data_IF_093951185212
#
_entry.id   IF_093951185212
#
_cell.length_a   1.000
_cell.length_b   1.000
_cell.length_c   1.000
_cell.angle_alpha   90.00
_cell.angle_beta   90.00
_cell.angle_gamma   90.00
#
_symmetry.space_group_name_H-M   'P 1'
#
loop_
_entity.id
_entity.type
_entity.pdbx_description
1 polymer ?
#
# COMPACT_ATOMS: atom_id res chain seq x y z
N UNK A 1 58.01 33.55 15.59
CA UNK A 1 57.68 34.40 13.88
C UNK A 1 56.22 34.07 13.77
N UNK A 2 55.27 35.62 13.90
CA UNK A 2 53.78 34.87 13.49
C UNK A 2 53.40 35.25 12.23
N UNK A 3 52.70 34.68 11.46
CA UNK A 3 52.57 34.80 10.42
C UNK A 3 51.35 35.77 9.85
N UNK A 4 51.54 36.60 8.55
CA UNK A 4 50.71 37.74 8.49
C UNK A 4 49.38 37.17 7.84
N UNK A 5 48.11 38.40 8.57
CA UNK A 5 46.72 37.70 8.12
C UNK A 5 46.31 38.44 6.82
N UNK A 6 45.64 37.42 6.16
CA UNK A 6 45.02 38.34 5.11
C UNK A 6 43.67 38.30 4.94
N UNK A 7 43.60 39.74 5.18
CA UNK A 7 42.04 40.06 5.05
C UNK A 7 41.38 39.40 3.84
N UNK A 8 40.14 39.16 3.81
CA UNK A 8 39.13 38.94 2.49
C UNK A 8 38.14 39.87 2.80
N UNK A 9 38.23 40.93 1.53
CA UNK A 9 37.45 41.62 1.25
C UNK A 9 36.20 41.30 1.08
N UNK A 10 35.08 40.92 2.00
CA UNK A 10 33.68 40.69 1.30
C UNK A 10 33.39 41.12 0.34
N UNK A 11 32.73 40.82 -0.83
CA UNK A 11 32.48 41.52 -2.15
C UNK A 11 31.03 41.47 -1.73
N UNK A 12 29.79 42.86 -1.88
CA UNK A 12 28.78 42.60 -1.28
C UNK A 12 28.24 42.28 -2.93
N UNK A 13 27.60 41.29 -2.91
CA UNK A 13 27.04 41.13 -4.49
C UNK A 13 25.48 41.45 -4.53
N UNK A 14 25.41 42.84 -5.29
CA UNK A 14 24.01 43.27 -5.26
C UNK A 14 23.02 42.02 -6.00
N UNK A 15 22.01 41.68 -4.80
CA UNK A 15 20.50 40.89 -5.32
C UNK A 15 20.28 41.89 -6.91
N UNK A 16 19.82 40.86 -7.97
CA UNK A 16 19.21 41.19 -9.11
C UNK A 16 17.82 41.23 -8.71
N UNK A 17 16.77 42.62 -8.71
CA UNK A 17 15.40 42.22 -8.91
C UNK A 17 14.66 41.38 -9.52
N UNK A 18 13.85 40.50 -8.93
CA UNK A 18 13.23 39.42 -9.34
C UNK A 18 11.86 39.92 -9.07
N UNK A 19 11.57 40.20 -10.91
CA UNK A 19 10.03 40.65 -11.39
C UNK A 19 9.27 40.08 -10.56
N UNK A 20 8.39 40.33 -9.64
CA UNK A 20 7.25 39.79 -9.43
C UNK A 20 6.35 39.02 -10.68
N UNK A 21 5.99 37.79 -10.66
CA UNK A 21 5.67 37.81 -11.56
C UNK A 21 4.44 37.59 -11.58
N UNK A 22 3.40 38.07 -11.94
CA UNK A 22 1.89 38.04 -12.09
C UNK A 22 1.46 36.83 -11.38
N UNK A 23 0.84 35.76 -10.57
CA UNK A 23 0.06 34.87 -10.72
C UNK A 23 -0.61 34.42 -11.37
N UNK A 24 0.36 33.68 -12.23
CA UNK A 24 -0.22 33.00 -13.93
C UNK A 24 -1.74 32.29 -13.10
N UNK A 25 -2.79 32.46 -13.89
CA UNK A 25 -4.24 32.24 -13.79
C UNK A 25 -4.18 30.96 -14.03
N UNK A 26 -4.25 29.98 -12.83
CA UNK A 26 -4.33 28.48 -12.76
C UNK A 26 -5.34 28.18 -13.73
N UNK A 27 -4.96 27.58 -15.07
CA UNK A 27 -6.10 27.10 -15.90
C UNK A 27 -6.71 26.39 -15.60
N UNK A 28 -8.63 26.78 -16.25
CA UNK A 28 -9.92 26.03 -16.07
C UNK A 28 -9.76 24.70 -15.68
N UNK A 29 -9.14 23.91 -16.60
CA UNK A 29 -8.94 22.48 -16.66
C UNK A 29 -8.46 21.63 -15.58
N UNK A 30 -7.90 22.15 -14.56
CA UNK A 30 -6.50 22.09 -13.34
C UNK A 30 -7.69 22.25 -12.41
N UNK A 31 -8.90 23.08 -12.46
CA UNK A 31 -9.66 23.51 -11.36
C UNK A 31 -10.85 21.91 -11.21
N UNK A 32 -11.17 21.88 -12.31
CA UNK A 32 -12.31 20.47 -12.56
C UNK A 32 -11.53 19.22 -12.46
N UNK A 33 -10.22 19.01 -12.54
CA UNK A 33 -9.79 18.01 -12.44
C UNK A 33 -8.99 18.13 -10.56
N UNK A 34 -9.44 18.97 -10.11
CA UNK A 34 -9.06 19.10 -8.41
C UNK A 34 -10.30 18.77 -7.75
N UNK A 35 -11.19 18.93 -8.30
CA UNK A 35 -13.01 18.89 -7.74
C UNK A 35 -13.42 17.54 -7.86
N UNK A 36 -12.37 16.66 -9.27
CA UNK A 36 -12.18 15.11 -9.21
C UNK A 36 -11.74 14.34 -8.16
N UNK A 37 -10.20 15.14 -8.08
CA UNK A 37 -9.35 14.42 -7.09
C UNK A 37 -9.97 14.44 -5.94
N UNK A 38 -10.64 15.30 -4.69
CA UNK A 38 -10.89 16.13 -3.61
C UNK A 38 -12.19 14.90 -3.61
N UNK A 39 -13.50 14.89 -4.42
CA UNK A 39 -14.14 13.27 -4.44
C UNK A 39 -14.06 12.44 -4.22
N UNK A 40 -12.81 11.92 -4.66
CA UNK A 40 -12.04 10.62 -4.64
C UNK A 40 -11.18 10.37 -3.63
N UNK A 41 -10.63 11.77 -2.91
CA UNK A 41 -10.12 11.20 -2.16
C UNK A 41 -10.94 11.79 -0.49
N UNK A 42 -12.23 11.65 -0.61
CA UNK A 42 -13.14 11.92 0.17
C UNK A 42 -13.80 10.29 0.18
N UNK A 43 -14.00 9.55 -0.86
CA UNK A 43 -14.33 8.40 -0.57
C UNK A 43 -12.99 7.31 -0.75
N UNK A 44 -11.83 7.87 -0.78
CA UNK A 44 -10.85 6.91 -0.22
C UNK A 44 -10.73 7.14 0.95
N UNK A 45 -10.76 8.24 1.72
CA UNK A 45 -11.13 8.32 3.37
C UNK A 45 -11.70 7.61 3.91
N UNK A 46 -13.23 7.78 3.25
CA UNK A 46 -14.04 6.93 3.89
C UNK A 46 -14.17 5.61 3.71
N UNK A 47 -13.27 4.91 2.57
CA UNK A 47 -13.51 3.22 2.73
C UNK A 47 -12.20 2.92 3.63
N UNK A 48 -11.27 3.36 3.90
CA UNK A 48 -10.16 3.13 4.77
C UNK A 48 -10.63 3.46 6.05
N UNK A 49 -11.10 4.48 6.76
CA UNK A 49 -11.56 4.16 8.34
C UNK A 49 -12.53 3.27 8.29
N UNK A 50 -14.12 2.23 7.24
CA UNK A 50 -14.28 1.67 7.11
C UNK A 50 -13.56 -0.14 7.42
N UNK A 51 -12.24 0.09 6.73
CA UNK A 51 -11.71 -1.22 6.17
C UNK A 51 -10.38 -1.60 6.52
N UNK A 52 -9.63 -0.46 7.10
CA UNK A 52 -8.36 -0.60 7.41
C UNK A 52 -7.84 -0.14 8.97
N UNK A 53 -7.04 -0.32 9.56
CA UNK A 53 -6.59 0.72 11.21
C UNK A 53 -5.74 1.43 10.83
N UNK A 54 -6.63 2.80 11.07
CA UNK A 54 -5.82 3.36 10.87
C UNK A 54 -4.57 4.53 11.43
N UNK A 55 -4.16 4.08 12.52
CA UNK A 55 -3.09 4.37 12.86
C UNK A 55 -1.66 3.65 12.18
N UNK A 56 -2.11 2.09 11.20
CA UNK A 56 -0.90 1.74 10.67
C UNK A 56 -1.09 1.88 9.03
N UNK A 57 -2.28 3.10 8.59
CA UNK A 57 -2.48 3.06 6.95
C UNK A 57 -2.57 4.70 6.75
N UNK A 58 -1.75 4.95 5.84
CA UNK A 58 -1.23 5.97 5.05
C UNK A 58 -2.11 5.82 3.62
N UNK A 59 -2.29 7.05 3.19
CA UNK A 59 -2.96 7.27 1.83
C UNK A 59 -2.49 8.45 1.22
N UNK A 60 -2.20 8.47 -0.17
CA UNK A 60 -2.27 9.74 -0.81
C UNK A 60 -2.82 9.51 -2.02
N UNK A 61 -3.88 10.78 -2.51
CA UNK A 61 -4.39 11.02 -3.80
C UNK A 61 -3.66 12.33 -4.69
N UNK A 62 -3.62 12.08 -5.37
CA UNK A 62 -2.94 13.23 -6.37
C UNK A 62 -2.88 13.58 -7.69
N UNK A 63 -3.65 14.34 -8.68
CA UNK A 63 -3.58 14.37 -9.86
C UNK A 63 -1.84 14.63 -10.58
N UNK A 64 -1.78 14.07 -11.26
CA UNK A 64 -0.60 13.95 -12.21
C UNK A 64 -0.94 14.71 -14.03
N UNK A 65 -0.81 16.24 -13.63
CA UNK A 65 -0.91 16.96 -15.07
C UNK A 65 -0.60 16.66 -15.98
N UNK A 66 0.89 15.63 -16.20
CA UNK A 66 1.37 15.39 -17.31
C UNK A 66 0.82 14.01 -18.30
N UNK A 67 0.31 13.33 -17.58
CA UNK A 67 -0.51 12.47 -17.86
C UNK A 67 -1.42 12.29 -18.10
N UNK A 68 -2.74 13.29 -17.03
CA UNK A 68 -3.99 13.72 -17.13
C UNK A 68 -4.15 12.59 -16.69
N UNK A 69 -3.49 11.94 -14.99
CA UNK A 69 -4.51 10.77 -14.43
C UNK A 69 -4.73 11.03 -12.94
N UNK A 70 -5.46 10.34 -12.67
CA UNK A 70 -5.10 10.88 -11.07
C UNK A 70 -4.60 9.51 -10.51
N UNK A 71 -3.93 9.08 -9.24
CA UNK A 71 -3.41 8.27 -8.48
C UNK A 71 -3.80 8.16 -7.42
N UNK A 72 -4.46 7.06 -6.56
CA UNK A 72 -4.34 6.69 -5.66
C UNK A 72 -3.37 5.66 -4.83
N UNK A 73 -2.55 5.75 -3.73
CA UNK A 73 -2.15 5.30 -3.00
C UNK A 73 -2.53 5.06 -2.03
N UNK A 74 -2.44 3.63 -1.30
CA UNK A 74 -2.66 3.09 -0.09
C UNK A 74 -1.72 2.08 0.32
N UNK A 75 -1.03 2.53 1.18
CA UNK A 75 0.04 1.84 2.05
C UNK A 75 -0.19 1.56 3.71
N UNK A 76 0.04 0.05 3.72
CA UNK A 76 -0.62 -0.13 5.00
C UNK A 76 0.84 -1.12 5.93
N UNK A 77 1.53 -0.54 6.54
CA UNK A 77 2.39 -1.26 7.22
C UNK A 77 2.23 -1.40 8.76
N UNK A 78 1.86 -2.82 9.25
CA UNK A 78 1.78 -3.49 10.39
C UNK A 78 3.08 -4.49 10.54
N UNK A 79 3.37 -4.27 12.20
CA UNK A 79 4.36 -5.04 12.84
C UNK A 79 3.85 -5.01 14.02
N UNK A 80 4.16 -6.51 14.39
CA UNK A 80 3.64 -7.39 15.71
C UNK A 80 4.98 -8.13 16.34
N UNK A 81 5.90 -7.60 17.22
CA UNK A 81 7.26 -8.39 17.92
C UNK A 81 6.31 -9.08 18.48
N UNK A 82 5.35 -9.02 19.25
CA UNK A 82 4.66 -10.05 20.38
C UNK A 82 4.22 -11.49 19.47
N UNK A 83 3.95 -11.72 18.04
CA UNK A 83 3.71 -12.62 17.59
C UNK A 83 4.73 -12.88 16.29
N UNK A 84 6.06 -12.12 16.49
CA UNK A 84 6.85 -12.76 15.40
C UNK A 84 5.93 -12.18 13.93
N UNK A 85 5.85 -11.41 13.08
CA UNK A 85 5.33 -11.68 11.87
C UNK A 85 5.21 -10.06 11.70
N UNK A 86 5.43 -9.58 10.51
CA UNK A 86 5.20 -8.42 9.90
C UNK A 86 4.16 -8.72 8.24
N UNK A 87 3.61 -7.68 8.41
CA UNK A 87 2.59 -7.66 7.03
C UNK A 87 2.78 -6.20 6.47
N UNK A 88 2.98 -5.89 5.22
CA UNK A 88 3.36 -4.98 3.84
C UNK A 88 1.79 -4.89 3.07
N UNK A 89 0.85 -4.32 2.90
CA UNK A 89 0.00 -3.75 1.64
C UNK A 89 0.44 -2.70 0.90
N UNK A 90 0.67 -2.74 0.12
CA UNK A 90 0.53 -1.11 -1.03
C UNK A 90 0.11 -1.71 -2.30
N UNK A 91 -0.34 -0.96 -2.19
CA UNK A 91 -2.14 -0.52 -3.68
C UNK A 91 -1.51 0.80 -4.30
N UNK A 92 -1.56 0.67 -5.60
CA UNK A 92 -1.26 1.95 -6.45
C UNK A 92 -2.54 2.22 -7.69
N UNK A 93 -3.20 2.71 -7.65
CA UNK A 93 -4.52 2.90 -8.71
C UNK A 93 -4.51 3.80 -9.40
N UNK A 94 -4.48 3.96 -10.82
CA UNK A 94 -4.02 5.11 -11.72
C UNK A 94 -5.23 5.71 -12.33
N UNK A 95 -6.29 6.51 -12.37
CA UNK A 95 -7.25 6.49 -13.26
C UNK A 95 -6.75 7.02 -14.39
N UNK A 96 -6.94 7.27 -15.53
CA UNK A 96 -6.69 7.84 -16.83
C UNK A 96 -8.42 8.68 -16.93
N UNK A 97 -8.22 9.99 -16.48
CA UNK A 97 -9.47 10.97 -16.68
C UNK A 97 -10.09 11.01 -18.49
N UNK A 98 -9.15 10.77 -19.07
CA UNK A 98 -9.53 10.93 -20.36
C UNK A 98 -10.44 9.21 -21.49
N UNK A 99 -9.40 7.97 -20.91
CA UNK A 99 -9.66 7.19 -21.09
C UNK A 99 -11.06 5.88 -20.31
N UNK A 100 -11.01 7.19 -19.14
CA UNK A 100 -12.02 6.11 -18.04
C UNK A 100 -11.54 4.63 -17.68
N UNK A 101 -10.12 4.32 -17.88
CA UNK A 101 -9.37 3.04 -17.37
C UNK A 101 -8.72 3.72 -15.98
N UNK A 102 -8.97 2.36 -15.17
CA UNK A 102 -8.39 2.09 -14.05
C UNK A 102 -7.10 0.85 -14.33
N UNK A 103 -5.84 1.64 -14.09
CA UNK A 103 -5.11 0.01 -13.56
C UNK A 103 -4.22 0.34 -12.04
N UNK A 104 -4.45 -1.14 -11.66
CA UNK A 104 -4.38 -0.92 -10.21
C UNK A 104 -2.58 -2.08 -10.34
N UNK A 105 -1.90 -1.98 -9.17
CA UNK A 105 -0.87 -3.12 -8.93
C UNK A 105 -0.72 -2.66 -7.25
N UNK A 106 -1.13 -4.34 -6.93
CA UNK A 106 -1.38 -4.37 -5.51
C UNK A 106 0.11 -5.75 -5.13
N UNK A 107 0.73 -5.05 -4.29
CA UNK A 107 1.95 -5.78 -3.53
C UNK A 107 1.56 -5.83 -2.06
N UNK A 108 1.69 -7.08 -1.55
CA UNK A 108 1.58 -7.62 0.07
C UNK A 108 2.67 -8.66 0.10
N UNK A 109 3.56 -8.27 1.20
CA UNK A 109 4.41 -8.25 1.83
C UNK A 109 4.32 -9.41 3.54
N UNK A 110 4.38 -10.48 3.39
CA UNK A 110 4.60 -10.91 4.54
C UNK A 110 5.76 -12.00 5.19
N UNK A 111 6.02 -11.38 6.57
CA UNK A 111 7.09 -11.74 7.01
C UNK A 111 6.58 -12.66 8.59
N UNK A 112 7.04 -13.91 8.67
CA UNK A 112 6.79 -14.71 9.80
C UNK A 112 8.29 -15.15 10.20
N UNK A 113 9.16 -14.85 11.51
CA UNK A 113 10.04 -15.17 11.72
C UNK A 113 10.56 -16.08 13.48
N UNK A 114 9.32 -16.78 14.03
CA UNK A 114 9.73 -17.18 15.06
C UNK A 114 10.81 -18.29 15.62
N UNK A 115 10.89 -19.60 15.19
CA UNK A 115 11.45 -20.48 14.67
C UNK A 115 11.77 -20.82 13.59
N UNK A 116 11.52 -19.66 12.68
CA UNK A 116 12.20 -19.58 10.83
C UNK A 116 11.81 -18.11 10.19
N UNK A 117 11.84 -18.50 8.73
CA UNK A 117 12.18 -17.63 8.09
C UNK A 117 10.61 -17.38 6.85
N UNK A 118 9.60 -17.12 7.51
CA UNK A 118 8.78 -17.31 6.18
C UNK A 118 8.43 -16.30 5.77
N UNK A 119 8.91 -15.91 4.28
CA UNK A 119 8.68 -15.08 3.41
C UNK A 119 7.38 -15.44 2.58
N UNK A 120 6.01 -14.50 2.48
CA UNK A 120 5.12 -14.56 1.37
C UNK A 120 4.95 -13.46 0.39
N UNK A 121 5.29 -12.93 -1.03
CA UNK A 121 5.35 -12.06 -1.25
C UNK A 121 4.38 -12.14 -2.42
N UNK A 122 3.24 -11.40 -2.79
CA UNK A 122 2.73 -11.20 -3.89
C UNK A 122 2.25 -10.38 -4.56
N UNK A 123 2.27 -9.93 -5.79
CA UNK A 123 2.54 -8.76 -7.05
C UNK A 123 1.25 -9.09 -7.53
N UNK A 124 -0.27 -7.85 -7.90
CA UNK A 124 -0.74 -8.34 -8.72
C UNK A 124 -1.23 -7.13 -9.47
N UNK A 125 -1.83 -7.21 -10.70
CA UNK A 125 -2.17 -6.33 -11.25
C UNK A 125 -3.78 -6.32 -11.89
N UNK A 126 -4.35 -5.09 -11.70
CA UNK A 126 -5.48 -5.11 -12.55
C UNK A 126 -5.41 -4.00 -13.80
N UNK A 127 -7.15 -4.18 -14.25
CA UNK A 127 -7.03 -3.24 -15.79
C UNK A 127 -8.79 -3.15 -15.56
N UNK A 128 -9.07 -2.39 -15.61
CA UNK A 128 -10.84 -2.14 -15.95
C UNK A 128 -10.97 -0.82 -16.29
N UNK A 129 -12.19 -0.48 -16.75
CA UNK A 129 -12.73 0.61 -17.45
C UNK A 129 -13.39 1.02 -16.07
N UNK A 130 -13.89 2.23 -16.31
CA UNK A 130 -15.29 3.18 -15.39
C UNK A 130 -16.00 3.58 -16.00
N UNK A 131 -17.41 3.19 -15.29
CA UNK A 131 -18.60 3.85 -16.55
C UNK A 131 -18.32 5.60 -16.15
N UNK A 132 -18.89 6.15 -17.27
CA UNK A 132 -18.20 8.02 -16.63
C UNK A 132 -19.83 8.53 -16.21
N UNK A 133 -19.66 9.26 -15.47
CA UNK A 133 -20.69 10.16 -14.87
C UNK A 133 -20.25 11.38 -13.88
N UNK A 134 -20.98 12.34 -13.34
CA UNK A 134 -20.13 13.06 -12.98
C UNK A 134 -19.36 12.79 -11.81
N UNK A 135 -18.85 13.55 -11.18
CA UNK A 135 -17.54 13.79 -10.36
C UNK A 135 -17.84 12.53 -9.01
N UNK A 136 -18.99 12.57 -8.39
CA UNK A 136 -19.39 11.80 -7.07
C UNK A 136 -19.89 10.57 -7.82
N UNK A 137 -20.06 10.45 -8.74
CA UNK A 137 -20.78 9.23 -9.84
C UNK A 137 -18.87 8.08 -10.34
N UNK A 138 -18.02 8.68 -10.30
CA UNK A 138 -16.94 8.25 -10.64
C UNK A 138 -15.96 7.77 -9.40
N UNK A 139 -16.09 9.05 -8.90
CA UNK A 139 -15.23 8.33 -7.37
C UNK A 139 -15.89 7.26 -6.81
N UNK A 140 -17.24 7.06 -6.69
CA UNK A 140 -17.93 5.85 -6.06
C UNK A 140 -17.81 5.03 -6.85
N UNK A 141 -17.17 4.88 -8.07
CA UNK A 141 -17.30 3.61 -8.72
C UNK A 141 -15.87 2.82 -9.24
N UNK A 142 -15.10 3.93 -9.13
CA UNK A 142 -13.40 3.75 -8.51
C UNK A 142 -13.10 3.26 -7.25
N UNK A 143 -14.13 3.99 -6.23
CA UNK A 143 -13.20 2.72 -5.07
C UNK A 143 -14.53 1.57 -4.75
N UNK A 144 -15.44 1.29 -5.02
CA UNK A 144 -15.64 -0.12 -5.09
C UNK A 144 -15.40 -0.61 -6.09
N UNK A 145 -14.62 -0.63 -7.25
CA UNK A 145 -13.83 -1.32 -8.14
C UNK A 145 -12.51 -1.41 -7.33
N UNK A 146 -11.89 -0.73 -6.38
CA UNK A 146 -10.48 -1.08 -5.58
C UNK A 146 -11.12 -1.86 -4.60
N UNK A 147 -12.22 -1.83 -4.00
CA UNK A 147 -12.84 -2.04 -2.77
C UNK A 147 -12.68 -3.51 -3.03
N UNK A 148 -13.31 -3.83 -4.04
CA UNK A 148 -13.86 -4.96 -4.90
C UNK A 148 -12.31 -5.93 -5.22
N UNK A 149 -11.22 -5.13 -5.80
CA UNK A 149 -10.34 -6.02 -6.44
C UNK A 149 -8.95 -6.09 -5.06
N UNK A 150 -9.33 -5.56 -4.26
CA UNK A 150 -8.46 -5.76 -2.68
C UNK A 150 -9.13 -6.58 -2.18
N UNK A 151 -10.33 -7.13 -1.36
CA UNK A 151 -10.86 -8.05 -1.31
C UNK A 151 -11.20 -9.33 -2.50
N UNK A 152 -10.67 -9.24 -3.16
CA UNK A 152 -10.52 -10.46 -4.06
C UNK A 152 -8.83 -11.02 -4.02
N UNK A 153 -8.13 -10.16 -3.34
CA UNK A 153 -6.83 -10.98 -2.95
C UNK A 153 -6.81 -11.51 -2.40
N UNK A 154 -7.34 -10.53 -1.22
CA UNK A 154 -7.51 -10.88 0.89
C UNK A 154 -8.45 -12.57 0.81
N UNK A 155 -8.92 -12.71 -0.44
CA UNK A 155 -9.52 -14.12 -0.17
C UNK A 155 -8.83 -15.03 -0.72
N UNK A 156 -8.22 -14.76 -1.73
CA UNK A 156 -7.33 -15.24 -2.54
C UNK A 156 -5.74 -15.66 -1.59
N UNK A 157 -5.41 -14.71 -0.78
CA UNK A 157 -4.48 -15.12 0.19
C UNK A 157 -4.82 -15.91 1.62
N UNK A 158 -6.18 -16.13 1.52
CA UNK A 158 -6.53 -16.70 2.89
C UNK A 158 -6.44 -18.05 2.40
N UNK A 159 -6.92 -18.37 1.37
CA UNK A 159 -6.84 -19.77 0.71
C UNK A 159 -5.93 -20.40 0.59
N UNK A 160 -4.57 -19.32 -0.20
CA UNK A 160 -3.45 -19.68 -0.17
C UNK A 160 -2.89 -20.32 1.74
N UNK A 161 -3.25 -19.43 1.97
CA UNK A 161 -2.35 -19.42 3.93
C UNK A 161 -3.44 -20.73 4.56
N UNK A 162 -4.52 -21.26 4.21
CA UNK A 162 -4.89 -23.08 4.40
C UNK A 162 -4.62 -23.93 3.97
N UNK A 163 -4.30 -23.52 2.14
CA UNK A 163 -3.32 -24.90 1.52
C UNK A 163 -2.13 -25.20 2.10
N UNK A 164 -1.18 -23.79 2.50
CA UNK A 164 0.46 -23.93 3.05
C UNK A 164 -0.08 -24.78 4.44
N UNK A 165 -0.95 -24.48 5.21
CA UNK A 165 -1.08 -24.57 6.92
C UNK A 165 -1.37 -26.11 6.24
N UNK A 166 -2.56 -26.87 6.03
CA UNK A 166 -3.05 -28.43 5.88
C UNK A 166 -1.86 -28.89 5.19
N UNK A 167 -1.41 -28.95 3.78
CA UNK A 167 -1.19 -29.43 2.98
C UNK A 167 0.80 -29.45 3.04
N UNK A 168 1.41 -28.49 3.48
CA UNK A 168 2.94 -28.29 3.41
C UNK A 168 3.19 -28.21 5.15
N UNK A 169 2.80 -27.29 5.70
CA UNK A 169 2.73 -26.75 7.15
C UNK A 169 3.07 -28.07 8.19
N UNK A 170 1.79 -28.13 8.18
CA UNK A 170 1.29 -29.28 9.17
C UNK A 170 2.01 -30.51 9.24
N UNK A 171 2.08 -31.09 7.90
CA UNK A 171 2.86 -32.57 7.52
C UNK A 171 4.34 -32.35 8.11
N UNK A 172 5.28 -31.24 7.63
CA UNK A 172 6.36 -30.66 8.04
C UNK A 172 6.25 -31.30 9.73
N UNK A 173 5.83 -30.13 10.52
CA UNK A 173 6.01 -30.21 12.28
C UNK A 173 5.70 -32.03 12.64
N UNK A 174 5.07 -32.75 11.45
CA UNK A 174 4.69 -33.94 12.20
C UNK A 174 5.09 -34.84 12.18
N UNK A 175 6.75 -34.70 10.87
CA UNK A 175 7.42 -35.60 10.47
C UNK A 175 8.57 -35.00 11.28
N UNK A 176 8.90 -37.03 12.42
CA UNK A 176 10.19 -36.73 13.34
C UNK A 176 11.27 -36.92 12.09
N UNK A 177 12.28 -35.92 12.54
CA UNK A 177 13.39 -36.40 11.59
C UNK A 177 14.11 -37.14 12.04
N UNK A 178 14.41 -38.07 12.94
CA UNK A 178 15.23 -39.05 13.41
C UNK A 178 14.25 -40.26 13.38
N UNK A 179 13.07 -40.38 13.30
CA UNK A 179 12.03 -42.05 13.22
C UNK A 179 11.79 -42.09 11.48
N UNK A 180 11.54 -40.48 11.14
CA UNK A 180 10.79 -40.42 10.01
C UNK A 180 9.32 -40.35 10.18
N UNK A 181 8.82 -40.32 11.42
CA UNK A 181 7.14 -41.03 11.45
C UNK A 181 6.42 -39.70 11.70
N UNK A 182 5.14 -39.45 11.47
CA UNK A 182 4.31 -38.73 11.84
C UNK A 182 4.26 -38.39 13.58
N UNK A 183 4.37 -37.16 14.19
CA UNK A 183 4.05 -37.19 15.27
C UNK A 183 2.47 -36.73 15.59
N UNK A 184 1.68 -36.88 16.31
CA UNK A 184 0.25 -36.88 16.49
C UNK A 184 0.35 -36.02 17.22
N UNK A 185 -0.24 -34.58 17.10
CA UNK A 185 -0.76 -33.92 17.54
C UNK A 185 -1.77 -33.01 18.60
N UNK A 186 -2.75 -34.47 18.36
CA UNK A 186 -4.10 -34.52 19.09
C UNK A 186 -4.27 -34.31 20.74
N UNK A 187 -4.28 -33.31 20.62
CA UNK A 187 -3.84 -32.66 22.42
C UNK A 187 -4.48 -33.19 23.47
N UNK A 188 -5.55 -34.27 23.14
CA UNK A 188 -6.56 -35.16 23.74
C UNK A 188 -5.64 -36.75 24.18
N UNK A 189 -5.06 -36.94 23.52
CA UNK A 189 -3.72 -37.87 23.76
C UNK A 189 -2.42 -37.35 25.01
N UNK A 190 -2.16 -36.37 24.17
CA UNK A 190 -0.97 -36.09 25.53
C UNK A 190 -1.57 -35.90 27.03
N UNK A 191 -2.62 -35.66 26.94
CA UNK A 191 -3.07 -35.43 28.47
C UNK A 191 -3.37 -36.55 29.10
N UNK A 192 -3.51 -37.38 28.40
CA UNK A 192 -3.20 -39.14 28.63
C UNK A 192 -2.36 -39.74 29.54
N UNK A 193 -1.00 -38.70 29.42
CA UNK A 193 0.10 -39.78 28.95
C UNK A 193 0.99 -39.05 30.16
N UNK A 194 0.18 -38.36 30.54
CA UNK A 194 0.62 -37.18 32.30
C UNK A 194 -0.01 -37.80 33.67
N UNK A 195 -0.43 -38.84 33.84
CA UNK A 195 -0.59 -39.81 35.33
C UNK A 195 0.34 -40.28 35.57
#
# INVERSE_FOLDING_TARGET
MPWPGRSHKRRERAAPGGDAGDPQAVPQSTEIHNDLRDAIESKVKEYLEKCYKMDVTKYNVYFDGSSNKIVVLISVHNLNLKSFWSGEWLSTWEFDISGKQVKGTLRANTYYYEEGNIQFNLDTKFNSSIQGGDNNTIAVNLIEFIKTSENSVQLELEKVYDELSENYIKPLRRKLPVTGTKMNWNINQLNLTQK
#
